data_IF_376730246265
#
_entry.id   IF_376730246265
#
_cell.length_a   1.000
_cell.length_b   1.000
_cell.length_c   1.000
_cell.angle_alpha   90.00
_cell.angle_beta   90.00
_cell.angle_gamma   90.00
#
_symmetry.space_group_name_H-M   'P 1'
#
loop_
_entity.id
_entity.type
_entity.pdbx_description
1 polymer ?
#
# COMPACT_ATOMS: atom_id res chain seq x y z
N UNK A 1 15.97 -4.66 -5.65
CA UNK A 1 14.23 -4.06 -5.62
C UNK A 1 14.21 -3.55 -4.52
N UNK A 2 13.01 -2.19 -5.24
CA UNK A 2 12.78 -1.23 -4.21
C UNK A 2 11.38 -1.35 -4.70
N UNK A 3 11.14 -1.03 -2.93
CA UNK A 3 9.38 -0.91 -2.37
C UNK A 3 9.40 0.89 -2.13
N UNK A 4 7.99 1.21 -2.60
CA UNK A 4 7.85 3.00 -1.58
C UNK A 4 6.55 2.55 -1.42
N UNK A 5 6.53 3.60 -0.33
CA UNK A 5 5.26 4.25 0.21
C UNK A 5 5.05 6.21 0.10
N UNK A 6 4.58 6.16 -0.05
CA UNK A 6 3.85 7.45 -0.14
C UNK A 6 2.67 8.26 0.63
N UNK A 7 2.61 8.97 1.42
CA UNK A 7 1.48 9.84 1.46
C UNK A 7 0.95 11.29 0.28
N UNK A 8 0.06 10.63 -0.43
CA UNK A 8 -0.33 11.56 -1.68
C UNK A 8 -0.92 12.63 -1.22
N UNK A 9 -1.65 12.85 -0.28
CA UNK A 9 -2.76 13.60 -0.21
C UNK A 9 -3.62 14.34 -1.05
N UNK A 10 -4.12 12.99 -1.86
CA UNK A 10 -4.72 12.71 -3.02
C UNK A 10 -4.51 12.11 -4.58
N UNK A 11 -4.59 11.99 -5.37
CA UNK A 11 -4.26 11.16 -6.49
C UNK A 11 -5.20 11.54 -7.45
N UNK A 12 -6.07 12.80 -7.50
CA UNK A 12 -6.81 12.99 -8.52
C UNK A 12 -6.39 14.10 -9.43
N UNK A 13 -5.17 15.00 -9.09
CA UNK A 13 -4.14 15.42 -9.85
C UNK A 13 -3.27 14.92 -10.91
N UNK A 14 -3.33 15.43 -11.96
CA UNK A 14 -2.15 14.94 -12.94
C UNK A 14 -1.18 15.32 -12.40
N UNK A 15 -0.42 16.09 -12.15
CA UNK A 15 0.81 16.36 -11.59
C UNK A 15 1.52 15.62 -10.99
N UNK A 16 0.69 15.02 -9.76
CA UNK A 16 0.90 13.89 -8.99
C UNK A 16 0.66 12.48 -9.40
N UNK A 17 0.37 12.42 -10.44
CA UNK A 17 0.36 11.16 -11.46
C UNK A 17 1.94 11.28 -12.54
N UNK A 18 2.56 12.55 -12.57
CA UNK A 18 3.32 12.71 -13.62
C UNK A 18 4.59 12.44 -12.47
N UNK A 19 4.58 13.05 -11.23
CA UNK A 19 5.54 12.53 -10.24
C UNK A 19 5.82 11.40 -10.20
N UNK A 20 4.65 10.26 -9.64
CA UNK A 20 4.73 9.46 -9.47
C UNK A 20 5.44 8.51 -9.86
N UNK A 21 4.98 8.52 -11.72
CA UNK A 21 5.46 7.64 -12.64
C UNK A 21 7.33 7.98 -12.66
N UNK A 22 7.64 9.00 -12.48
CA UNK A 22 9.25 9.54 -12.77
C UNK A 22 9.58 9.30 -11.34
N UNK A 23 9.17 9.17 -10.33
CA UNK A 23 9.86 8.38 -9.12
C UNK A 23 10.15 6.83 -9.19
N UNK A 24 8.91 6.02 -9.76
CA UNK A 24 8.42 4.75 -9.93
C UNK A 24 9.81 4.12 -10.84
N UNK A 25 9.96 5.21 -12.16
CA UNK A 25 11.14 4.73 -12.93
C UNK A 25 12.41 5.24 -12.94
N UNK A 26 12.38 6.22 -12.19
CA UNK A 26 13.87 6.81 -12.10
C UNK A 26 14.43 5.66 -10.52
N UNK A 27 13.52 5.05 -9.57
CA UNK A 27 14.13 4.43 -8.55
C UNK A 27 14.15 2.76 -8.68
N UNK A 28 13.40 2.74 -9.79
CA UNK A 28 13.20 1.35 -10.45
C UNK A 28 12.31 0.32 -9.41
N UNK A 29 11.46 1.47 -8.99
CA UNK A 29 10.60 0.69 -7.46
C UNK A 29 9.27 -0.31 -8.30
N UNK A 30 9.47 -1.19 -8.04
CA UNK A 30 8.41 -2.66 -8.01
C UNK A 30 7.17 -2.82 -7.64
N UNK A 31 7.28 -2.34 -6.39
CA UNK A 31 6.08 -2.18 -5.54
C UNK A 31 5.85 -0.72 -4.63
N UNK A 32 4.58 -0.37 -4.93
CA UNK A 32 4.20 1.34 -4.12
C UNK A 32 2.79 1.43 -3.32
N UNK A 33 2.88 1.23 -2.31
CA UNK A 33 1.84 2.29 -1.41
C UNK A 33 1.40 3.20 -1.53
N UNK A 34 0.37 3.72 -1.36
CA UNK A 34 -0.40 5.09 -1.48
C UNK A 34 -1.30 4.81 -0.98
N UNK A 35 -1.45 5.91 0.29
CA UNK A 35 -1.90 6.11 1.26
C UNK A 35 -2.35 8.00 1.04
N UNK A 36 -3.74 7.80 1.63
CA UNK A 36 -4.89 9.32 1.50
C UNK A 36 -4.53 9.87 0.36
N UNK A 37 -5.41 8.76 -0.81
CA UNK A 37 -5.76 8.93 -2.35
C UNK A 37 -6.50 9.61 -2.75
N UNK A 38 -7.40 9.67 -1.67
CA UNK A 38 -8.41 10.42 -2.08
C UNK A 38 -9.92 10.04 -3.18
N UNK A 39 -9.34 9.55 -4.02
CA UNK A 39 -9.86 8.73 -5.31
C UNK A 39 -11.59 8.21 -4.76
N UNK A 40 -12.37 8.33 -5.48
CA UNK A 40 -13.82 7.81 -5.27
C UNK A 40 -13.70 6.63 -5.53
N UNK A 41 -13.78 5.44 -5.27
CA UNK A 41 -14.59 4.11 -5.73
C UNK A 41 -14.62 3.95 -7.46
N UNK A 42 -15.88 4.90 -7.90
CA UNK A 42 -16.02 5.22 -8.79
C UNK A 42 -15.40 5.37 -9.91
N UNK A 43 -14.34 6.18 -9.79
CA UNK A 43 -12.75 6.73 -10.35
C UNK A 43 -11.81 6.03 -10.09
N UNK A 44 -11.51 5.06 -9.65
CA UNK A 44 -10.04 4.24 -9.26
C UNK A 44 -9.83 4.04 -11.20
N UNK A 45 -10.72 3.30 -11.88
CA UNK A 45 -10.29 2.61 -13.04
C UNK A 45 -9.73 3.69 -13.52
N UNK A 46 -10.59 4.87 -14.39
CA UNK A 46 -9.95 5.99 -14.95
C UNK A 46 -8.88 6.35 -14.34
N UNK A 47 -8.43 6.46 -12.94
CA UNK A 47 -6.96 7.11 -12.40
C UNK A 47 -6.43 6.12 -12.11
N UNK A 48 -6.35 4.90 -12.10
CA UNK A 48 -5.02 3.87 -12.72
C UNK A 48 -4.23 3.59 -13.90
N UNK A 49 -6.03 3.81 -14.91
CA UNK A 49 -5.02 3.88 -16.59
C UNK A 49 -4.78 4.91 -16.99
N UNK A 50 -4.84 5.94 -16.05
CA UNK A 50 -3.67 7.13 -16.32
C UNK A 50 -2.71 6.91 -15.86
N UNK A 51 -2.69 6.39 -14.74
CA UNK A 51 -1.11 6.74 -13.88
C UNK A 51 -0.31 5.55 -13.95
N UNK A 52 -0.58 4.12 -13.86
CA UNK A 52 0.60 3.05 -14.36
C UNK A 52 -0.54 1.84 -15.07
N UNK A 53 -0.68 2.34 -16.38
CA UNK A 53 -1.42 1.50 -17.49
C UNK A 53 -1.25 -0.10 -17.13
N UNK A 54 -0.11 -0.59 -17.18
CA UNK A 54 0.66 -2.08 -17.22
C UNK A 54 1.04 -2.70 -16.13
N UNK A 55 0.59 -1.92 -14.23
CA UNK A 55 0.49 -2.40 -13.40
C UNK A 55 -0.69 -2.97 -12.84
N UNK A 56 0.00 -3.59 -11.53
CA UNK A 56 -1.57 -4.13 -11.22
C UNK A 56 -1.98 -3.46 -9.73
N UNK A 57 -2.91 -3.26 -9.43
CA UNK A 57 -3.44 -2.59 -7.99
C UNK A 57 -4.20 -3.92 -7.56
N UNK A 58 -4.19 -2.90 -6.32
CA UNK A 58 -5.01 -3.54 -4.69
C UNK A 58 -5.66 -2.70 -3.66
N UNK A 59 -6.79 -2.02 -3.69
CA UNK A 59 -7.33 -0.93 -2.70
C UNK A 59 -8.59 -1.48 -1.75
N UNK A 60 -8.16 -1.18 -0.78
CA UNK A 60 -9.07 -1.25 0.56
C UNK A 60 -10.50 -0.65 0.14
N UNK A 61 -11.32 -0.38 -0.97
CA UNK A 61 -12.81 0.05 -0.51
C UNK A 61 -14.10 -0.54 0.43
N UNK A 62 -13.34 -1.81 0.23
CA UNK A 62 -14.82 -3.25 0.91
C UNK A 62 -14.66 -2.58 2.14
N UNK A 63 -13.84 -2.30 2.62
CA UNK A 63 -13.34 -1.95 4.49
C UNK A 63 -13.54 0.08 5.00
N UNK A 64 -13.28 0.40 3.65
CA UNK A 64 -13.46 2.11 3.73
C UNK A 64 -13.64 2.24 2.43
N UNK A 65 -14.66 3.45 2.30
CA UNK A 65 -15.74 3.74 1.18
C UNK A 65 -14.42 5.51 0.37
N UNK A 66 -13.85 5.24 1.74
CA UNK A 66 -13.39 6.44 0.95
C UNK A 66 -11.89 5.73 0.25
N UNK A 67 -11.50 4.28 0.49
CA UNK A 67 -10.30 3.80 -0.06
C UNK A 67 -9.33 4.48 -0.26
N UNK A 68 -8.35 4.55 0.90
CA UNK A 68 -7.82 5.43 1.57
C UNK A 68 -6.29 4.45 1.48
N UNK A 69 -6.04 3.67 0.93
CA UNK A 69 -4.95 2.80 0.81
C UNK A 69 -5.42 1.60 -0.59
N UNK A 70 -3.96 2.27 -1.25
CA UNK A 70 -3.39 1.64 -2.72
C UNK A 70 -2.52 1.06 -2.71
N UNK A 71 -2.18 -0.38 -2.99
CA UNK A 71 -1.00 -0.92 -3.46
C UNK A 71 -1.23 -1.25 -4.83
N UNK A 72 0.51 -0.91 -5.43
CA UNK A 72 0.35 -1.20 -6.82
C UNK A 72 1.54 -1.68 -6.96
N UNK A 73 1.98 -2.75 -8.08
CA UNK A 73 2.91 -3.39 -8.74
C UNK A 73 3.12 -3.13 -9.82
N UNK A 74 4.43 -3.64 -10.10
CA UNK A 74 5.14 -4.42 -11.72
C UNK A 74 4.95 -6.18 -11.40
N UNK A 75 3.88 -6.54 -12.11
CA UNK A 75 3.88 -8.03 -12.73
C UNK A 75 4.46 -8.72 -13.22
N UNK A 76 5.24 -8.28 -13.57
CA UNK A 76 6.23 -8.87 -14.07
C UNK A 76 7.64 -8.93 -13.54
N UNK A 77 7.40 -7.99 -12.47
CA UNK A 77 8.85 -8.62 -11.65
C UNK A 77 8.51 -8.77 -10.08
N UNK A 78 7.09 -8.86 -9.89
CA UNK A 78 7.03 -9.33 -8.16
C UNK A 78 5.66 -9.93 -8.57
N UNK A 79 5.01 -10.99 -7.65
CA UNK A 79 3.74 -11.68 -7.42
C UNK A 79 3.17 -11.01 -6.38
N UNK A 80 1.81 -10.83 -6.20
CA UNK A 80 1.69 -10.19 -4.53
C UNK A 80 0.20 -10.78 -4.49
N UNK A 81 0.33 -11.41 -3.32
CA UNK A 81 -0.71 -12.12 -2.43
C UNK A 81 -1.31 -11.29 -1.55
N UNK A 82 -2.68 -10.91 -1.41
CA UNK A 82 -3.19 -10.23 -0.01
C UNK A 82 -3.52 -11.36 0.71
N UNK A 83 -3.11 -11.36 2.35
CA UNK A 83 -3.89 -11.85 3.38
C UNK A 83 -4.37 -11.49 4.36
N UNK A 84 -4.22 -10.18 4.18
CA UNK A 84 -5.30 -9.15 5.36
C UNK A 84 -5.46 -7.86 5.00
N UNK A 85 -6.99 -7.17 5.15
CA UNK A 85 -6.90 -5.76 4.52
C UNK A 85 -8.41 -5.49 5.64
N UNK A 86 -7.79 -3.97 6.09
CA UNK A 86 -8.98 -3.18 6.93
C UNK A 86 -8.70 -1.94 6.45
N UNK A 87 -9.71 -1.16 7.30
CA UNK A 87 -9.92 0.43 6.59
C UNK A 87 -8.63 0.98 7.17
N UNK A 88 -7.75 0.24 7.49
CA UNK A 88 -6.32 0.94 7.98
C UNK A 88 -5.00 0.76 7.76
N UNK A 89 -5.39 -0.92 7.22
CA UNK A 89 -4.11 -1.28 6.20
C UNK A 89 -4.27 -2.27 5.12
N UNK A 90 -3.43 -2.44 4.59
CA UNK A 90 -3.30 -3.72 3.78
C UNK A 90 -2.13 -4.83 3.88
N UNK A 91 -2.33 -5.43 4.25
CA UNK A 91 -1.71 -6.77 3.89
C UNK A 91 -1.12 -7.74 3.12
N UNK A 92 0.09 -7.75 2.55
CA UNK A 92 0.48 -8.05 0.92
C UNK A 92 2.01 -9.33 1.63
N UNK A 93 1.38 -10.50 1.03
CA UNK A 93 3.02 -11.12 0.95
C UNK A 93 3.46 -11.02 -0.31
N UNK A 94 4.75 -11.06 -0.76
CA UNK A 94 5.30 -10.63 -2.20
C UNK A 94 6.53 -11.24 -2.30
N UNK A 95 6.69 -11.87 -3.52
CA UNK A 95 7.37 -12.84 -3.85
C UNK A 95 8.02 -11.97 -5.35
N UNK A 96 9.67 -12.42 -5.13
CA UNK A 96 10.34 -11.60 -6.48
C UNK A 96 10.51 -13.01 -7.28
N UNK A 97 9.93 -12.28 -8.60
CA UNK A 97 10.01 -13.69 -9.62
C UNK A 97 11.56 -14.10 -9.85
N UNK A 98 12.61 -12.97 -9.64
CA UNK A 98 13.67 -13.31 -10.41
C UNK A 98 14.16 -14.31 -9.16
N UNK A 99 14.30 -14.02 -8.11
CA UNK A 99 14.62 -14.82 -6.77
C UNK A 99 14.29 -15.71 -6.28
N UNK A 100 13.01 -15.93 -6.42
CA UNK A 100 11.93 -16.57 -5.62
C UNK A 100 12.33 -16.24 -3.95
N UNK A 101 12.40 -15.35 -3.66
CA UNK A 101 12.72 -14.52 -2.26
C UNK A 101 11.53 -14.01 -1.96
N UNK A 102 10.92 -14.55 -1.30
CA UNK A 102 9.57 -13.68 -0.52
C UNK A 102 9.67 -13.20 0.79
N UNK A 103 8.74 -11.99 0.96
CA UNK A 103 8.88 -10.99 2.27
C UNK A 103 7.29 -10.41 2.39
N UNK A 104 6.84 -10.60 3.47
CA UNK A 104 5.78 -9.55 3.93
C UNK A 104 5.93 -8.05 3.81
N UNK A 105 4.69 -7.16 3.37
CA UNK A 105 4.90 -5.87 3.63
C UNK A 105 3.30 -5.31 4.03
N UNK A 106 3.31 -4.47 4.49
CA UNK A 106 1.82 -3.76 5.15
C UNK A 106 1.80 -2.32 4.76
N UNK A 107 1.16 -2.09 4.40
CA UNK A 107 0.70 -0.83 3.75
C UNK A 107 -0.34 0.23 4.86
N UNK A 108 0.14 1.19 5.57
CA UNK A 108 -0.73 1.42 6.78
C UNK A 108 -1.39 3.00 6.45
N UNK A 109 -2.54 3.28 6.82
CA UNK A 109 -2.83 4.90 7.05
C UNK A 109 -4.04 4.71 8.48
N UNK A 110 -3.46 4.43 9.36
CA UNK A 110 -3.71 4.90 10.86
C UNK A 110 -4.67 6.10 11.02
N UNK A 111 -5.73 5.82 11.67
CA UNK A 111 -6.85 6.50 11.80
C UNK A 111 -6.63 7.53 12.74
N UNK A 112 -6.93 8.86 12.25
CA UNK A 112 -6.47 10.34 13.60
C UNK A 112 -7.20 10.19 15.44
N UNK A 113 -7.82 9.47 15.35
CA UNK A 113 -8.26 8.97 16.41
C UNK A 113 -7.73 7.75 16.87
N UNK A 114 -6.94 7.72 17.92
CA UNK A 114 -6.17 7.10 18.91
C UNK A 114 -6.58 5.87 19.15
N UNK A 115 -8.07 6.04 19.57
CA UNK A 115 -9.14 4.96 20.08
C UNK A 115 -9.69 4.17 18.95
N UNK A 116 -9.33 4.28 17.91
CA UNK A 116 -9.51 3.52 16.47
C UNK A 116 -8.40 2.68 16.00
N UNK A 117 -7.07 3.54 16.46
CA UNK A 117 -5.90 2.95 15.55
C UNK A 117 -5.57 1.68 16.62
N UNK A 118 -6.55 1.86 17.87
CA UNK A 118 -6.05 0.09 18.52
C UNK A 118 -6.38 -1.33 17.91
N UNK A 119 -7.28 -1.23 17.02
CA UNK A 119 -7.53 -2.37 15.97
C UNK A 119 -6.55 -2.43 15.38
N UNK A 120 -5.94 -1.66 14.67
CA UNK A 120 -4.47 -1.71 13.90
C UNK A 120 -3.64 -2.48 14.67
N UNK A 121 -3.52 -1.86 15.91
CA UNK A 121 -1.89 -2.21 16.75
C UNK A 121 -2.27 -3.55 17.26
N UNK A 122 -3.99 -4.02 17.62
CA UNK A 122 -3.93 -5.60 17.81
C UNK A 122 -3.87 -6.26 16.70
N UNK A 123 -3.84 -5.80 15.40
CA UNK A 123 -4.17 -6.81 14.00
C UNK A 123 -2.69 -7.23 14.06
N UNK A 124 -1.52 -5.88 14.05
CA UNK A 124 -0.05 -6.33 13.59
C UNK A 124 0.04 -6.78 14.88
N UNK A 125 0.29 -6.78 15.92
CA UNK A 125 0.25 -7.39 17.18
C UNK A 125 0.19 -9.10 16.89
N UNK A 126 -1.48 -9.39 16.60
CA UNK A 126 -1.60 -11.07 16.12
C UNK A 126 -0.89 -11.34 15.34
N UNK A 127 -0.41 -10.46 14.29
CA UNK A 127 0.09 -11.43 12.90
C UNK A 127 1.66 -11.73 13.21
N UNK A 128 2.26 -10.72 14.10
CA UNK A 128 3.82 -10.65 14.45
C UNK A 128 3.83 -12.21 15.12
N UNK A 129 3.15 -12.68 15.47
CA UNK A 129 3.55 -13.90 16.55
C UNK A 129 3.52 -14.58 16.06
N UNK A 130 3.42 -15.18 14.57
CA UNK A 130 3.28 -15.95 13.55
C UNK A 130 4.59 -15.91 12.35
N UNK A 131 5.24 -14.86 12.86
CA UNK A 131 6.29 -14.54 11.07
C UNK A 131 8.04 -14.49 11.83
N UNK A 132 8.10 -15.39 12.41
CA UNK A 132 9.66 -15.23 13.20
C UNK A 132 10.53 -16.03 12.20
N UNK A 133 10.35 -16.36 10.91
CA UNK A 133 10.92 -16.43 9.64
C UNK A 133 10.86 -16.00 8.15
N UNK A 134 9.81 -15.26 8.09
CA UNK A 134 9.70 -13.97 7.21
C UNK A 134 9.82 -12.68 7.18
N UNK A 135 10.59 -11.85 6.94
CA UNK A 135 10.85 -10.47 6.96
C UNK A 135 9.34 -9.70 6.84
N UNK A 136 9.30 -8.82 7.40
CA UNK A 136 8.35 -8.31 7.37
C UNK A 136 8.27 -6.50 7.72
N UNK A 137 7.89 -5.69 6.70
CA UNK A 137 8.30 -4.15 6.05
C UNK A 137 7.14 -3.79 6.61
N UNK A 138 7.03 -2.33 7.59
CA UNK A 138 5.63 -1.72 8.01
C UNK A 138 5.82 -0.48 7.31
N UNK A 139 5.03 0.05 6.45
CA UNK A 139 5.11 1.23 5.77
C UNK A 139 4.22 2.36 5.83
N UNK A 140 3.81 3.62 5.70
CA UNK A 140 3.09 4.18 5.54
C UNK A 140 2.80 5.37 7.06
N UNK A 141 1.72 6.02 6.82
CA UNK A 141 1.05 7.09 7.78
C UNK A 141 0.37 6.07 8.98
N UNK A 142 1.49 6.12 10.06
CA UNK A 142 0.89 5.46 11.41
C UNK A 142 -0.47 6.37 12.15
N UNK A 143 -0.58 7.90 11.77
CA UNK A 143 -1.18 9.16 12.36
C UNK A 143 -0.80 9.07 13.80
N UNK A 144 0.39 8.85 14.35
CA UNK A 144 0.80 8.08 15.67
C UNK A 144 1.77 9.33 16.21
N UNK A 145 1.23 10.37 16.94
CA UNK A 145 2.55 11.08 17.50
C UNK A 145 3.17 11.18 18.77
N UNK A 146 4.12 10.97 19.48
CA UNK A 146 5.04 10.91 20.44
C UNK A 146 4.72 11.90 21.07
N UNK A 147 3.58 11.60 22.53
CA UNK A 147 4.00 13.22 23.27
C UNK A 147 5.12 12.92 23.95
#
# INVERSE_FOLDING_TARGET
MIIGCWNIRGLNDPIKHSELRRLIHQERIALFGLVETRVKDKNKDNVTQLLLRSWSFLYNYDFSCRGRIWVCWNADTVKVDVFGMSDQVIHVSVTILATNISFNTSIIYGDNNASLREALWSDIVSRSDGWESTPWILMGDFNAIRN
#
